data_IF_766132122839
#
_entry.id   IF_766132122839
#
_cell.length_a   1.000
_cell.length_b   1.000
_cell.length_c   1.000
_cell.angle_alpha   90.00
_cell.angle_beta   90.00
_cell.angle_gamma   90.00
#
_symmetry.space_group_name_H-M   'P 1'
#
loop_
_entity.id
_entity.type
_entity.pdbx_description
1 polymer ?
#
# COMPACT_ATOMS: atom_id res chain seq x y z
N UNK A 1 16.42 10.53 -20.42
CA UNK A 1 15.87 10.37 -19.33
C UNK A 1 16.70 11.22 -17.87
N UNK A 2 16.52 12.34 -17.66
CA UNK A 2 17.39 13.03 -17.06
C UNK A 2 16.98 12.35 -15.44
N UNK A 3 18.31 12.10 -15.36
CA UNK A 3 19.05 11.68 -13.77
C UNK A 3 18.58 12.69 -12.66
N UNK A 4 17.22 12.87 -11.83
CA UNK A 4 17.93 13.63 -11.30
C UNK A 4 18.90 13.63 -10.24
N UNK A 5 20.12 14.20 -10.26
CA UNK A 5 21.21 14.58 -9.51
C UNK A 5 20.64 15.33 -8.41
N UNK A 6 20.45 14.41 -7.49
CA UNK A 6 19.94 14.29 -5.75
C UNK A 6 21.28 14.71 -4.81
N UNK A 7 21.32 15.91 -4.21
CA UNK A 7 22.20 15.77 -2.77
C UNK A 7 21.38 14.91 -1.84
N UNK A 8 22.53 14.17 -1.19
CA UNK A 8 21.53 13.34 0.07
C UNK A 8 21.04 14.04 1.23
N UNK A 9 21.35 15.47 1.38
CA UNK A 9 20.85 16.61 2.26
C UNK A 9 19.63 17.09 1.60
N UNK A 10 19.26 17.10 0.55
CA UNK A 10 18.14 17.44 0.27
C UNK A 10 16.83 16.93 0.92
N UNK A 11 15.69 17.44 1.43
CA UNK A 11 14.39 16.73 1.89
C UNK A 11 13.58 16.25 0.10
N UNK A 12 13.50 14.80 0.25
CA UNK A 12 12.83 14.54 -1.15
C UNK A 12 11.21 14.09 -0.76
N UNK A 13 10.16 14.92 -1.44
CA UNK A 13 9.10 14.88 -1.13
C UNK A 13 8.24 14.18 -2.50
N UNK A 14 7.95 12.88 -2.08
CA UNK A 14 7.37 12.50 -4.10
C UNK A 14 5.49 12.38 -3.78
N UNK A 15 5.14 12.83 -4.67
CA UNK A 15 3.27 12.97 -5.06
C UNK A 15 3.47 11.76 -6.20
N UNK A 16 2.65 10.70 -5.63
CA UNK A 16 2.21 9.74 -6.80
C UNK A 16 0.57 10.00 -7.16
N UNK A 17 0.76 10.71 -8.70
CA UNK A 17 -0.67 11.07 -9.05
C UNK A 17 -1.31 9.80 -9.41
N UNK A 18 -2.49 9.42 -9.52
CA UNK A 18 -3.48 7.92 -9.80
C UNK A 18 -4.90 7.66 -9.60
N UNK A 19 -5.20 6.85 -10.54
CA UNK A 19 -6.52 6.26 -9.93
C UNK A 19 -6.78 5.92 -8.74
N UNK A 20 -7.98 6.11 -7.84
CA UNK A 20 -8.60 5.73 -6.84
C UNK A 20 -7.64 4.10 -6.38
N UNK A 21 -8.24 3.09 -7.51
CA UNK A 21 -8.33 2.00 -7.17
C UNK A 21 -6.58 1.45 -7.32
N UNK A 22 -5.78 2.12 -8.23
CA UNK A 22 -4.58 1.69 -7.67
C UNK A 22 -3.64 2.64 -6.63
N UNK A 23 -3.97 3.61 -6.49
CA UNK A 23 -3.72 4.30 -4.93
C UNK A 23 -3.95 2.95 -4.07
N UNK A 24 -5.16 2.60 -3.89
CA UNK A 24 -5.60 1.40 -3.21
C UNK A 24 -4.11 0.70 -2.98
N UNK A 25 -4.38 -0.13 -4.28
CA UNK A 25 -3.66 -1.38 -4.20
C UNK A 25 -2.00 -1.18 -3.67
N UNK A 26 -1.20 0.26 -3.75
CA UNK A 26 -0.24 1.30 -3.20
C UNK A 26 -0.46 0.76 -1.98
N UNK A 27 -0.97 1.02 -1.16
CA UNK A 27 -1.33 1.64 -0.23
C UNK A 27 -1.44 0.22 0.63
N UNK A 28 -2.20 -0.90 0.35
CA UNK A 28 -1.89 -2.50 0.81
C UNK A 28 -0.93 -2.42 0.54
N UNK A 29 0.05 -2.58 -0.46
CA UNK A 29 1.34 -3.13 -0.55
C UNK A 29 2.40 -2.73 0.07
N UNK A 30 1.95 -1.23 0.65
CA UNK A 30 2.92 -0.63 1.36
C UNK A 30 3.31 -0.89 2.44
N UNK A 31 1.40 -0.80 3.40
CA UNK A 31 1.17 -1.52 4.49
C UNK A 31 0.90 -2.53 5.28
N UNK A 32 0.87 -3.65 3.89
CA UNK A 32 0.99 -4.83 3.92
C UNK A 32 -0.48 -5.49 4.31
N UNK A 33 -1.34 -4.56 4.00
CA UNK A 33 -2.57 -5.01 4.49
C UNK A 33 -3.38 -6.46 3.75
N UNK A 34 -4.29 -7.16 4.47
CA UNK A 34 -4.89 -8.16 4.31
C UNK A 34 -5.77 -7.79 2.92
N UNK A 35 -6.09 -8.86 2.45
CA UNK A 35 -7.21 -8.17 0.91
C UNK A 35 -8.81 -8.03 1.53
N UNK A 36 -8.74 -8.92 2.66
CA UNK A 36 -10.75 -8.27 3.42
C UNK A 36 -10.51 -6.77 3.62
N UNK A 37 -8.88 -6.73 4.46
CA UNK A 37 -8.93 -4.81 4.82
C UNK A 37 -8.70 -4.08 3.72
N UNK A 38 -8.37 -4.62 2.67
CA UNK A 38 -8.27 -3.89 1.30
C UNK A 38 -9.84 -3.54 0.55
N UNK A 39 -10.61 -4.51 0.84
CA UNK A 39 -12.28 -4.51 0.24
C UNK A 39 -13.01 -3.12 0.65
N UNK A 40 -12.63 -3.16 2.52
CA UNK A 40 -13.11 -2.20 3.00
C UNK A 40 -13.24 -1.05 2.51
N UNK A 41 -11.35 -0.85 2.02
CA UNK A 41 -10.79 0.87 1.71
C UNK A 41 -11.89 1.63 0.89
N UNK A 42 -12.05 2.81 1.16
CA UNK A 42 -12.64 3.60 0.20
C UNK A 42 -11.70 3.70 -1.38
N UNK A 43 -12.16 4.52 -2.56
CA UNK A 43 -11.22 4.92 -3.29
C UNK A 43 -10.92 6.59 -2.76
N UNK A 44 -10.21 7.18 -3.14
CA UNK A 44 -9.75 8.52 -2.86
C UNK A 44 -10.86 8.93 -4.04
N UNK A 45 -11.13 10.18 -3.02
CA UNK A 45 -12.27 11.52 -4.03
C UNK A 45 -11.54 11.90 -4.64
N UNK A 46 -11.95 12.68 -6.22
CA UNK A 46 -11.05 13.02 -6.87
C UNK A 46 -10.72 14.63 -6.53
N UNK A 47 -9.29 15.18 -6.42
CA UNK A 47 -8.57 15.61 -6.35
C UNK A 47 -7.88 15.35 -4.58
N UNK A 48 -8.75 14.45 -3.79
CA UNK A 48 -8.40 14.00 -2.77
C UNK A 48 -6.63 13.30 -2.90
N UNK A 49 -5.88 13.18 -1.21
CA UNK A 49 -5.16 13.21 -1.53
C UNK A 49 -4.57 12.30 0.22
N UNK A 50 -3.90 11.49 0.12
CA UNK A 50 -3.28 11.04 1.48
C UNK A 50 -2.04 11.15 1.93
N UNK A 51 -1.58 11.95 3.08
CA UNK A 51 -0.36 11.93 3.59
C UNK A 51 0.28 10.50 4.32
N UNK A 52 0.96 10.49 3.52
CA UNK A 52 2.49 9.67 4.26
C UNK A 52 3.71 10.06 4.61
N UNK A 53 3.96 10.17 6.16
CA UNK A 53 4.58 11.02 6.82
C UNK A 53 5.90 9.94 7.27
N UNK A 54 6.96 10.05 7.57
CA UNK A 54 8.38 9.16 8.00
C UNK A 54 8.24 9.86 9.71
N UNK A 55 7.63 8.31 10.26
CA UNK A 55 8.13 8.92 11.84
C UNK A 55 9.58 8.67 12.30
N UNK A 56 9.67 9.13 13.36
CA UNK A 56 10.77 9.08 14.28
C UNK A 56 11.47 7.74 14.10
N UNK A 57 10.61 6.84 13.89
CA UNK A 57 10.46 5.15 14.16
C UNK A 57 11.40 4.73 12.59
N UNK A 58 11.27 5.61 11.46
CA UNK A 58 11.93 5.15 10.49
C UNK A 58 10.98 4.73 9.35
N UNK A 59 9.62 4.58 10.11
CA UNK A 59 8.26 3.82 9.14
C UNK A 59 7.20 4.34 8.92
N UNK A 60 6.95 4.88 8.00
CA UNK A 60 5.89 5.99 7.16
C UNK A 60 4.48 5.28 7.92
N UNK A 61 3.73 6.39 7.75
CA UNK A 61 2.47 6.04 8.63
C UNK A 61 1.33 7.58 7.89
N UNK A 62 0.55 7.04 8.26
CA UNK A 62 -0.85 7.97 7.88
C UNK A 62 -1.48 8.83 8.53
N UNK A 63 -1.12 8.19 10.23
CA UNK A 63 -1.70 8.60 11.01
C UNK A 63 -0.86 9.83 12.09
N UNK A 64 -0.15 10.56 11.35
CA UNK A 64 0.90 11.65 12.21
C UNK A 64 0.27 12.73 11.54
N UNK A 65 -0.73 13.36 10.23
CA UNK A 65 -1.69 14.06 10.10
C UNK A 65 -2.96 13.73 10.40
N UNK A 66 -3.32 12.62 10.97
CA UNK A 66 -4.50 12.05 10.51
C UNK A 66 -5.55 11.79 11.97
N UNK A 67 -6.46 12.42 11.87
CA UNK A 67 -7.38 11.56 12.90
C UNK A 67 -8.07 9.84 13.28
N UNK A 68 -8.33 9.34 13.89
CA UNK A 68 -9.07 8.31 13.87
C UNK A 68 -10.23 8.26 12.71
N UNK A 69 -11.08 9.60 13.19
CA UNK A 69 -12.27 9.78 12.35
C UNK A 69 -12.03 9.76 10.96
N UNK A 70 -11.05 10.30 10.22
CA UNK A 70 -10.39 10.74 9.20
C UNK A 70 -9.90 9.21 8.58
N UNK A 71 -9.21 8.08 9.31
CA UNK A 71 -8.71 6.90 8.78
C UNK A 71 -9.98 5.67 8.85
N UNK A 72 -11.21 6.11 9.94
CA UNK A 72 -12.27 5.27 9.40
C UNK A 72 -13.05 5.66 8.40
N UNK A 73 -13.05 7.37 7.99
CA UNK A 73 -13.66 7.53 7.13
C UNK A 73 -13.31 6.63 5.61
N UNK A 74 -12.27 6.79 5.55
CA UNK A 74 -11.30 5.96 4.53
C UNK A 74 -11.37 4.70 4.26
N UNK A 75 -12.34 3.93 5.55
CA UNK A 75 -12.98 2.10 5.29
C UNK A 75 -11.85 1.17 6.45
N UNK A 76 -11.11 2.35 7.00
CA UNK A 76 -9.99 1.14 7.47
C UNK A 76 -10.63 0.72 8.86
N UNK A 77 -10.04 -0.24 8.80
CA UNK A 77 -10.56 -0.98 10.47
C UNK A 77 -9.83 -0.55 11.85
N UNK A 78 -10.54 -0.49 12.71
CA UNK A 78 -10.00 -0.41 14.41
C UNK A 78 -8.15 -0.95 13.99
N UNK A 79 -7.88 -2.30 13.31
CA UNK A 79 -6.65 -2.73 13.30
C UNK A 79 -5.70 -2.21 12.96
N UNK A 80 -6.05 -1.42 11.55
CA UNK A 80 -5.41 -0.68 10.96
C UNK A 80 -4.70 0.66 11.03
N UNK A 81 -5.82 1.22 11.89
CA UNK A 81 -5.92 2.13 12.32
C UNK A 81 -4.87 2.06 13.84
N UNK A 82 -4.83 1.20 14.24
CA UNK A 82 -3.69 0.86 15.74
C UNK A 82 -2.35 0.48 15.11
N UNK A 83 -2.08 -0.13 14.16
CA UNK A 83 -1.10 -0.33 13.32
C UNK A 83 -0.55 1.27 12.90
N UNK A 84 -1.13 2.11 12.22
CA UNK A 84 -0.82 3.61 11.78
C UNK A 84 -0.30 4.14 12.94
N UNK A 85 -1.11 3.87 13.88
CA UNK A 85 0.04 4.79 15.22
C UNK A 85 0.77 4.11 15.73
N UNK A 86 1.53 2.76 15.55
CA UNK A 86 1.88 2.40 16.05
C UNK A 86 3.06 2.65 15.41
N UNK A 87 3.62 2.67 14.22
CA UNK A 87 4.23 3.14 13.47
C UNK A 87 5.49 4.01 13.15
N UNK A 88 4.85 5.55 13.76
CA UNK A 88 5.66 6.42 13.61
C UNK A 88 6.79 6.04 14.91
N UNK A 89 6.42 5.48 15.99
CA UNK A 89 6.97 5.12 17.54
C UNK A 89 7.92 3.87 17.36
N UNK A 90 7.31 3.17 16.53
CA UNK A 90 8.34 2.06 16.31
C UNK A 90 9.50 1.87 15.91
N UNK A 91 10.30 1.67 16.24
CA UNK A 91 11.75 2.02 16.21
C UNK A 91 11.97 0.63 14.91
N UNK A 92 12.39 0.78 13.67
CA UNK A 92 12.84 -0.40 12.69
C UNK A 92 13.11 -1.50 12.93
N UNK A 93 14.22 -1.27 14.10
CA UNK A 93 14.78 -2.81 14.63
C UNK A 93 13.81 -3.49 15.39
N UNK A 94 12.22 -3.25 15.52
CA UNK A 94 11.48 -4.32 16.04
C UNK A 94 10.89 -4.69 15.21
N UNK A 95 10.37 -4.46 13.72
CA UNK A 95 9.84 -5.22 13.03
C UNK A 95 10.29 -6.75 12.53
N UNK A 96 9.81 -7.87 13.19
CA UNK A 96 10.14 -9.32 13.11
C UNK A 96 11.01 -9.22 11.55
N UNK A 97 12.08 -10.19 11.01
CA UNK A 97 12.46 -9.97 9.69
C UNK A 97 11.75 -11.58 9.47
N UNK A 98 10.76 -12.04 10.13
CA UNK A 98 10.57 -13.34 9.97
C UNK A 98 8.37 -12.50 9.35
N UNK A 99 8.14 -11.45 8.79
CA UNK A 99 6.77 -11.57 7.93
C UNK A 99 6.74 -12.06 6.49
N UNK A 100 6.14 -12.91 6.55
CA UNK A 100 5.91 -14.43 5.51
C UNK A 100 5.56 -13.37 4.08
N UNK A 101 4.81 -12.35 4.03
CA UNK A 101 4.28 -11.58 3.10
C UNK A 101 5.53 -10.52 2.44
N UNK A 102 6.31 -11.12 2.54
CA UNK A 102 8.10 -9.84 1.55
C UNK A 102 7.61 -10.23 0.57
N UNK A 103 8.06 -9.07 -0.07
CA UNK A 103 7.56 -8.94 -1.57
C UNK A 103 7.91 -9.92 -2.64
N UNK A 104 9.13 -10.55 -2.33
CA UNK A 104 9.05 -11.73 -3.24
C UNK A 104 8.56 -13.18 -3.27
N UNK A 105 7.91 -13.39 -1.91
CA UNK A 105 6.47 -14.04 -1.70
C UNK A 105 5.33 -14.01 -2.66
N UNK A 106 5.38 -12.86 -2.77
CA UNK A 106 3.76 -12.10 -3.48
C UNK A 106 4.27 -12.27 -4.87
N UNK A 107 5.49 -12.38 -5.21
CA UNK A 107 5.66 -12.62 -7.11
C UNK A 107 6.80 -13.48 -7.23
N UNK A 108 7.43 -14.46 -6.66
CA UNK A 108 8.00 -15.47 -6.65
C UNK A 108 7.04 -16.49 -7.42
N UNK A 109 6.03 -16.97 -6.87
CA UNK A 109 4.67 -17.75 -7.08
C UNK A 109 4.40 -17.12 -8.30
N UNK A 110 4.85 -16.10 -8.65
CA UNK A 110 4.56 -15.89 -10.21
C UNK A 110 5.69 -16.33 -10.91
N UNK A 111 7.36 -15.95 -10.68
CA UNK A 111 8.25 -16.14 -11.32
C UNK A 111 8.51 -17.50 -11.45
N UNK A 112 8.42 -18.45 -10.92
CA UNK A 112 8.79 -20.02 -10.81
C UNK A 112 8.22 -20.63 -11.90
N UNK A 113 6.92 -20.10 -12.60
CA UNK A 113 6.12 -21.15 -14.02
C UNK A 113 7.30 -21.12 -14.74
N UNK A 114 8.20 -21.58 -14.74
CA UNK A 114 9.71 -22.68 -15.55
C UNK A 114 9.59 -23.92 -15.50
N UNK A 115 8.84 -24.87 -15.66
CA UNK A 115 8.47 -26.47 -15.21
C UNK A 115 8.56 -26.36 -13.93
N UNK A 116 7.12 -27.31 -13.97
CA UNK A 116 6.64 -28.58 -13.19
C UNK A 116 5.66 -28.82 -13.11
N UNK A 117 4.22 -28.95 -14.35
CA UNK A 117 3.34 -30.01 -13.59
C UNK A 117 2.79 -30.15 -12.50
N UNK A 118 1.59 -29.15 -12.56
CA UNK A 118 -0.07 -29.74 -11.22
C UNK A 118 -0.38 -29.51 -9.96
N UNK A 119 -0.48 -27.96 -10.36
CA UNK A 119 -2.02 -27.47 -9.46
C UNK A 119 -2.42 -26.43 -10.14
N UNK A 120 -3.28 -26.47 -10.97
CA UNK A 120 -3.62 -25.09 -11.86
C UNK A 120 -4.94 -25.05 -11.08
N UNK A 121 -5.85 -24.47 -10.01
CA UNK A 121 -6.77 -24.18 -9.52
C UNK A 121 -7.11 -22.96 -8.54
N UNK A 122 -6.07 -22.77 -7.93
CA UNK A 122 -6.09 -21.64 -6.82
C UNK A 122 -5.69 -20.20 -7.23
N UNK A 123 -4.15 -21.17 -7.75
CA UNK A 123 -3.45 -18.51 -8.29
C UNK A 123 -4.75 -17.88 -9.44
N UNK A 124 -4.74 -19.07 -10.29
CA UNK A 124 -5.86 -18.54 -11.27
C UNK A 124 -7.08 -18.00 -10.76
N UNK A 125 -7.68 -18.50 -9.45
CA UNK A 125 -8.76 -17.80 -9.17
C UNK A 125 -8.73 -16.57 -8.45
N UNK A 126 -7.14 -16.23 -7.81
CA UNK A 126 -6.97 -15.25 -7.14
C UNK A 126 -6.77 -13.99 -7.72
N UNK A 127 -5.52 -14.62 -9.29
CA UNK A 127 -5.35 -13.68 -10.09
C UNK A 127 -6.84 -12.92 -10.99
N UNK A 128 -7.50 -13.69 -11.07
CA UNK A 128 -8.80 -13.44 -11.71
C UNK A 128 -9.78 -13.36 -10.77
N UNK A 129 -9.59 -13.19 -9.49
CA UNK A 129 -10.82 -12.52 -8.39
C UNK A 129 -10.20 -11.14 -8.41
N UNK A 130 -8.45 -10.51 -8.14
CA UNK A 130 -8.10 -9.32 -8.13
C UNK A 130 -8.01 -9.03 -9.88
N UNK A 131 -8.07 -8.98 -11.11
CA UNK A 131 -8.13 -8.90 -12.39
C UNK A 131 -9.42 -8.55 -12.46
N UNK A 132 -10.80 -9.47 -11.74
CA UNK A 132 -11.89 -9.14 -11.73
C UNK A 132 -12.63 -7.82 -11.12
N UNK A 133 -11.93 -7.71 -9.98
CA UNK A 133 -11.89 -6.38 -9.14
C UNK A 133 -11.50 -5.43 -9.74
N UNK A 134 -10.35 -5.03 -10.53
CA UNK A 134 -9.65 -4.18 -11.43
C UNK A 134 -10.42 -4.12 -12.74
N UNK A 135 -10.95 -4.99 -13.39
CA UNK A 135 -11.83 -5.09 -14.23
C UNK A 135 -13.19 -4.62 -14.28
N UNK A 136 -14.16 -5.33 -13.31
CA UNK A 136 -15.15 -4.65 -12.86
C UNK A 136 -15.34 -2.95 -12.61
N UNK A 137 -14.03 -2.11 -11.93
CA UNK A 137 -14.46 -1.00 -11.34
C UNK A 137 -13.02 -0.58 -11.86
N UNK A 138 -13.54 0.46 -13.34
CA UNK A 138 -12.36 1.30 -13.48
C UNK A 138 -12.84 2.51 -12.79
N UNK A 139 -12.55 3.12 -11.84
CA UNK A 139 -12.27 3.93 -10.88
C UNK A 139 -12.39 5.60 -11.72
N UNK A 140 -13.15 6.31 -11.95
CA UNK A 140 -12.79 7.37 -12.75
C UNK A 140 -12.58 8.08 -11.73
N UNK A 141 -11.83 7.81 -10.47
CA UNK A 141 -11.85 9.00 -9.34
C UNK A 141 -10.26 9.20 -9.59
N UNK A 142 -9.25 10.20 -9.89
CA UNK A 142 -8.12 10.68 -9.63
C UNK A 142 -7.67 11.44 -8.20
N UNK A 143 -6.50 10.79 -7.41
CA UNK A 143 -5.98 11.34 -6.13
C UNK A 143 -4.78 11.34 -6.54
N UNK A 144 -4.13 11.87 -5.01
CA UNK A 144 -2.68 11.44 -4.93
C UNK A 144 -2.43 10.77 -3.43
N UNK A 145 -1.00 10.32 -3.69
CA UNK A 145 -0.29 9.83 -2.26
C UNK A 145 0.65 10.92 -2.28
N UNK A 146 0.85 11.40 -0.82
CA UNK A 146 1.96 12.68 -0.97
C UNK A 146 2.71 12.01 0.07
N UNK A 147 4.29 11.37 -0.31
CA UNK A 147 5.03 10.91 0.60
C UNK A 147 6.39 11.67 1.04
N UNK A 148 6.39 12.03 2.53
CA UNK A 148 6.96 13.18 2.88
C UNK A 148 8.19 12.70 4.19
N UNK A 149 9.19 13.13 4.19
CA UNK A 149 10.29 12.79 5.54
C UNK A 149 10.05 13.45 6.80
#
# INVERSE_FOLDING_TARGET
MNRHHHDPNDELNLVIVSHGLASRVYLMKWFKWTVEQFEYLNNLGNCEFQDMELGDGGEYSLAVHHTDEDMLEWGMSPEMIADQKWRPIAHMGALNDNCPWYLDAFFDHLADSNDKDGERSKDFDKEIHLVKILTGFISLSVGAIKVTH
#
